data_IF_567635552986
#
_entry.id   IF_567635552986
#
_cell.length_a   1.000
_cell.length_b   1.000
_cell.length_c   1.000
_cell.angle_alpha   90.00
_cell.angle_beta   90.00
_cell.angle_gamma   90.00
#
_symmetry.space_group_name_H-M   'P 1'
#
loop_
_entity.id
_entity.type
_entity.pdbx_description
1 polymer ?
#
# COMPACT_ATOMS: atom_id res chain seq x y z
N UNK A 1 -14.86 -22.44 -33.53
CA UNK A 1 -15.29 -21.60 -32.18
C UNK A 1 -14.55 -21.75 -31.17
N UNK A 2 -14.61 -22.98 -30.68
CA UNK A 2 -13.73 -23.49 -29.48
C UNK A 2 -12.52 -23.58 -29.06
N UNK A 3 -11.82 -23.53 -30.21
CA UNK A 3 -10.67 -23.19 -30.26
C UNK A 3 -10.03 -21.98 -29.82
N UNK A 4 -10.75 -20.57 -30.42
CA UNK A 4 -10.39 -19.04 -30.76
C UNK A 4 -10.94 -18.89 -28.81
N UNK A 5 -11.93 -19.27 -28.21
CA UNK A 5 -12.28 -18.95 -26.78
C UNK A 5 -10.92 -19.27 -26.32
N UNK A 6 -10.13 -20.45 -26.32
CA UNK A 6 -9.05 -21.14 -25.30
C UNK A 6 -8.03 -20.44 -25.80
N UNK A 7 -7.68 -20.07 -26.66
CA UNK A 7 -6.33 -18.75 -26.84
C UNK A 7 -6.65 -17.35 -26.43
N UNK A 8 -8.00 -16.89 -26.38
CA UNK A 8 -8.00 -15.73 -26.37
C UNK A 8 -8.14 -15.89 -24.72
N UNK A 9 -8.52 -16.66 -24.19
CA UNK A 9 -8.68 -16.75 -22.28
C UNK A 9 -6.73 -17.26 -22.08
N UNK A 10 -6.34 -18.13 -22.46
CA UNK A 10 -5.01 -18.01 -22.71
C UNK A 10 -4.29 -16.62 -22.92
N UNK A 11 -4.69 -15.81 -23.55
CA UNK A 11 -3.78 -14.61 -23.75
C UNK A 11 -3.85 -13.66 -22.33
N UNK A 12 -5.38 -13.64 -22.76
CA UNK A 12 -5.95 -12.59 -21.32
C UNK A 12 -4.69 -13.28 -20.05
N UNK A 13 -4.84 -14.84 -19.58
CA UNK A 13 -4.54 -15.02 -17.85
C UNK A 13 -2.45 -15.43 -18.37
N UNK A 14 -1.97 -14.67 -19.40
CA UNK A 14 -0.79 -14.75 -19.58
C UNK A 14 -0.42 -13.10 -19.23
N UNK A 15 -1.38 -12.00 -19.46
CA UNK A 15 -1.01 -11.06 -19.51
C UNK A 15 -1.15 -10.25 -18.06
N UNK A 16 -1.58 -10.92 -17.83
CA UNK A 16 -2.10 -10.99 -15.84
C UNK A 16 -0.47 -11.46 -14.96
N UNK A 17 -0.25 -12.20 -15.57
CA UNK A 17 0.96 -13.42 -14.81
C UNK A 17 2.34 -12.11 -15.14
N UNK A 18 2.11 -11.85 -16.22
CA UNK A 18 3.43 -10.76 -16.21
C UNK A 18 3.45 -9.44 -15.34
N UNK A 19 2.15 -8.83 -15.51
CA UNK A 19 2.12 -7.27 -14.85
C UNK A 19 1.98 -7.47 -13.43
N UNK A 20 1.84 -8.86 -12.92
CA UNK A 20 2.17 -9.38 -11.29
C UNK A 20 3.51 -9.44 -11.05
N UNK A 21 4.14 -10.27 -11.73
CA UNK A 21 5.81 -10.51 -11.55
C UNK A 21 6.10 -9.20 -11.79
N UNK A 22 6.07 -8.18 -12.69
CA UNK A 22 6.19 -6.95 -12.98
C UNK A 22 6.21 -6.17 -11.38
N UNK A 23 4.92 -5.82 -10.95
CA UNK A 23 4.56 -5.30 -9.53
C UNK A 23 5.14 -5.89 -8.19
N UNK A 24 5.77 -6.97 -8.36
CA UNK A 24 6.45 -7.77 -7.11
C UNK A 24 7.83 -7.40 -7.22
N UNK A 25 8.55 -7.58 -8.25
CA UNK A 25 10.08 -6.62 -8.79
C UNK A 25 9.97 -5.43 -8.21
N UNK A 26 9.25 -4.36 -8.35
CA UNK A 26 9.42 -3.40 -8.18
C UNK A 26 8.92 -3.19 -6.48
N UNK A 27 7.89 -4.30 -5.91
CA UNK A 27 8.07 -4.18 -4.53
C UNK A 27 9.22 -4.30 -3.56
N UNK A 28 9.98 -5.45 -4.31
CA UNK A 28 11.15 -6.08 -3.69
C UNK A 28 12.25 -5.03 -3.71
N UNK A 29 12.47 -4.11 -5.34
CA UNK A 29 13.65 -3.53 -5.54
C UNK A 29 13.28 -2.41 -3.87
N UNK A 30 12.67 -2.25 -3.86
CA UNK A 30 11.88 -0.70 -3.38
C UNK A 30 12.42 -1.31 -1.63
N UNK A 31 11.79 -2.47 -0.91
CA UNK A 31 11.99 -2.65 -0.69
C UNK A 31 13.71 -3.11 0.53
N UNK A 32 14.41 -3.73 -0.47
CA UNK A 32 15.77 -3.61 -0.52
C UNK A 32 16.33 -1.58 -0.36
N UNK A 33 15.86 -1.27 -1.24
CA UNK A 33 16.41 0.12 -1.50
C UNK A 33 16.27 1.18 0.14
N UNK A 34 15.26 0.88 0.72
CA UNK A 34 14.64 1.17 1.66
C UNK A 34 16.12 1.09 2.98
N UNK A 35 15.70 -0.59 3.28
CA UNK A 35 16.17 -0.77 4.36
C UNK A 35 16.88 -2.43 4.28
N UNK A 36 15.96 -3.36 3.40
CA UNK A 36 15.78 -4.64 3.25
C UNK A 36 14.86 -5.10 3.98
N UNK A 37 14.45 -6.66 3.50
CA UNK A 37 13.48 -6.99 4.29
C UNK A 37 14.21 -7.35 5.89
N UNK A 38 14.75 -7.87 6.51
CA UNK A 38 15.22 -7.84 8.16
C UNK A 38 15.44 -6.96 8.58
N UNK A 39 15.77 -5.27 8.02
CA UNK A 39 15.73 -4.49 8.77
C UNK A 39 13.98 -3.79 9.11
N UNK A 40 13.59 -3.61 7.84
CA UNK A 40 12.01 -3.78 7.87
C UNK A 40 11.13 -4.70 8.63
N UNK A 41 11.32 -5.75 8.88
CA UNK A 41 10.77 -6.73 9.45
C UNK A 41 11.20 -6.59 11.32
N UNK A 42 12.30 -5.59 11.84
CA UNK A 42 13.20 -5.75 12.77
C UNK A 42 11.75 -4.15 13.48
N UNK A 43 11.59 -3.77 12.33
CA UNK A 43 11.07 -2.07 12.85
C UNK A 43 9.75 -2.87 13.87
N UNK A 44 9.06 -2.21 14.86
CA UNK A 44 8.39 -2.31 15.63
C UNK A 44 7.31 -1.67 15.55
N UNK A 45 7.73 -0.46 15.76
CA UNK A 45 6.64 0.57 15.41
C UNK A 45 7.43 2.22 14.32
N UNK A 46 6.74 3.11 14.14
CA UNK A 46 6.88 3.82 13.63
C UNK A 46 5.86 5.01 13.59
N UNK A 47 6.52 6.47 13.83
CA UNK A 47 5.56 8.17 13.34
C UNK A 47 6.29 8.22 11.68
N UNK A 48 5.09 8.76 10.81
CA UNK A 48 5.77 9.17 9.73
C UNK A 48 4.75 10.58 9.54
N UNK A 49 5.07 11.71 9.29
CA UNK A 49 4.12 13.20 9.22
C UNK A 49 4.67 12.89 7.51
N UNK A 50 3.60 13.11 6.62
CA UNK A 50 3.09 13.75 5.34
C UNK A 50 2.31 14.81 4.85
N UNK A 51 2.37 14.79 3.56
CA UNK A 51 1.36 15.15 2.85
C UNK A 51 0.81 14.38 1.91
N UNK A 52 -0.57 14.92 1.27
CA UNK A 52 -1.42 14.22 -0.12
C UNK A 52 -1.97 15.42 -0.43
N UNK A 53 -1.35 15.55 -1.69
CA UNK A 53 -2.30 16.40 -2.63
C UNK A 53 -2.98 16.24 -3.51
N UNK A 54 -4.40 17.00 -2.95
CA UNK A 54 -5.64 16.13 -3.85
C UNK A 54 -6.91 17.63 -4.33
N UNK A 55 -6.65 17.35 -5.88
CA UNK A 55 -7.58 18.32 -6.49
C UNK A 55 -5.86 19.76 -6.24
N UNK A 56 -6.63 20.71 -6.09
CA UNK A 56 -5.99 22.22 -5.69
C UNK A 56 -5.85 22.35 -4.29
N UNK A 57 -5.66 21.11 -2.79
CA UNK A 57 -5.59 21.01 -2.08
C UNK A 57 -4.21 20.30 -1.33
N UNK A 58 -3.76 20.60 -0.52
CA UNK A 58 -2.07 20.02 0.59
C UNK A 58 -3.19 19.63 1.77
N UNK A 59 -3.12 18.37 1.82
CA UNK A 59 -3.73 17.86 3.13
C UNK A 59 -2.63 17.09 3.90
N UNK A 60 -2.40 17.78 5.12
CA UNK A 60 -1.06 17.18 6.15
C UNK A 60 -1.70 16.01 6.59
N UNK A 61 -1.04 14.76 7.11
CA UNK A 61 -1.33 13.46 8.08
C UNK A 61 0.16 13.37 9.11
N UNK A 62 -0.19 12.54 9.83
CA UNK A 62 0.63 12.07 10.56
C UNK A 62 0.07 10.66 10.81
N UNK A 63 0.89 9.43 10.69
CA UNK A 63 0.62 8.23 10.96
C UNK A 63 1.09 7.38 11.91
N UNK A 64 0.95 6.82 12.54
CA UNK A 64 1.28 5.68 13.60
C UNK A 64 1.31 4.21 13.17
N UNK A 65 2.19 3.31 13.04
CA UNK A 65 2.01 2.32 12.61
C UNK A 65 2.57 1.54 14.19
N UNK A 66 2.27 0.31 14.61
CA UNK A 66 2.93 -0.41 15.58
C UNK A 66 2.74 -2.23 14.39
N UNK A 67 3.42 -3.25 14.81
CA UNK A 67 3.25 -4.59 14.74
C UNK A 67 2.24 -4.78 15.78
N UNK A 68 2.01 -6.40 15.37
CA UNK A 68 1.53 -6.65 13.96
C UNK A 68 0.65 -5.83 12.79
N UNK A 69 -0.27 -5.22 13.22
CA UNK A 69 -1.55 -4.64 12.95
C UNK A 69 -2.18 -3.46 13.21
N UNK A 70 -1.56 -2.45 13.95
CA UNK A 70 -2.14 -1.58 14.74
C UNK A 70 -1.70 -0.06 13.35
N UNK A 71 -2.42 0.52 13.43
CA UNK A 71 -2.21 1.86 12.88
C UNK A 71 -3.59 3.10 13.24
N UNK A 72 -2.73 4.17 13.39
CA UNK A 72 -3.63 5.16 13.21
C UNK A 72 -3.15 6.29 12.67
N UNK A 73 -4.18 6.59 11.62
CA UNK A 73 -3.78 8.07 10.80
C UNK A 73 -4.81 9.31 10.97
N UNK A 74 -4.00 10.09 11.25
CA UNK A 74 -4.61 11.80 11.36
C UNK A 74 -4.38 12.51 10.12
N UNK A 75 -5.61 12.85 9.31
CA UNK A 75 -5.53 13.68 8.00
C UNK A 75 -6.04 15.22 8.53
N UNK A 76 -5.58 16.20 8.30
CA UNK A 76 -6.14 17.44 9.10
C UNK A 76 -6.17 18.33 7.59
N UNK A 77 -7.63 18.21 7.80
CA UNK A 77 -8.10 19.51 6.56
C UNK A 77 -8.05 20.69 6.94
N UNK A 78 -8.32 22.10 6.71
CA UNK A 78 -8.94 23.47 7.07
C UNK A 78 -10.14 23.43 8.18
N UNK A 79 -10.66 22.44 8.42
CA UNK A 79 -11.79 22.65 9.30
C UNK A 79 -11.70 21.54 10.06
N UNK A 80 -11.66 20.74 9.52
CA UNK A 80 -11.65 18.73 9.89
C UNK A 80 -10.40 17.94 10.08
N UNK A 81 -10.63 17.13 10.76
CA UNK A 81 -9.60 16.01 11.43
C UNK A 81 -10.30 15.09 10.90
N UNK A 82 -9.94 13.88 10.03
CA UNK A 82 -10.26 12.69 9.78
C UNK A 82 -9.38 11.60 10.21
N UNK A 83 -10.11 10.55 11.20
CA UNK A 83 -9.02 9.92 12.01
C UNK A 83 -9.43 8.19 11.48
N UNK A 84 -8.42 7.55 10.72
CA UNK A 84 -8.93 6.22 10.44
C UNK A 84 -7.48 5.58 11.13
N UNK A 85 -8.38 4.55 11.95
CA UNK A 85 -7.49 3.70 12.67
C UNK A 85 -7.79 2.34 12.79
N UNK A 86 -6.90 1.26 13.29
CA UNK A 86 -7.29 -0.21 13.39
C UNK A 86 -6.85 -0.53 14.82
N UNK A 87 -7.21 -1.54 15.35
CA UNK A 87 -6.12 -2.54 16.57
C UNK A 87 -5.76 -3.66 16.11
N UNK A 88 -6.20 -4.15 14.52
CA UNK A 88 -5.87 -5.40 14.06
C UNK A 88 -6.94 -6.22 14.39
N UNK A 89 -8.14 -5.99 15.40
CA UNK A 89 -9.28 -6.97 15.66
C UNK A 89 -10.02 -5.91 15.33
N UNK A 90 -11.02 -5.10 14.88
CA UNK A 90 -11.82 -4.20 15.29
C UNK A 90 -11.84 -3.32 13.81
N UNK A 91 -12.83 -3.96 12.56
CA UNK A 91 -12.46 -3.08 11.15
C UNK A 91 -12.96 -1.73 11.52
N UNK A 92 -12.13 -0.90 11.16
CA UNK A 92 -12.35 0.69 10.81
C UNK A 92 -13.76 1.28 10.45
#
# INVERSE_FOLDING_TARGET
MRRIGILILLLCAASVITRANEAHMLARIHVEAIWGEHRLAALKSLKVKGHVDIDDRRLHFTLWAARPNQLRMETRSSDRVLIQATDGVNQP
#
